data_IF_151841421034
#
_entry.id   IF_151841421034
#
_cell.length_a   1.000
_cell.length_b   1.000
_cell.length_c   1.000
_cell.angle_alpha   90.00
_cell.angle_beta   90.00
_cell.angle_gamma   90.00
#
_symmetry.space_group_name_H-M   'P 1'
#
loop_
_entity.id
_entity.type
_entity.pdbx_description
1 polymer ?
#
# COMPACT_ATOMS: atom_id res chain seq x y z
N UNK A 1 -9.07 20.74 24.14
CA UNK A 1 -7.63 19.74 23.76
C UNK A 1 -6.91 19.23 22.30
N UNK A 2 -6.10 19.59 22.32
CA UNK A 2 -5.44 19.80 21.03
C UNK A 2 -4.83 17.85 21.20
N UNK A 3 -5.18 17.12 20.48
CA UNK A 3 -4.51 15.81 19.75
C UNK A 3 -3.28 16.26 19.07
N UNK A 4 -2.13 16.22 20.36
CA UNK A 4 -0.72 16.39 19.27
C UNK A 4 -0.41 15.15 18.52
N UNK A 5 0.00 15.66 17.74
CA UNK A 5 0.15 14.89 16.18
C UNK A 5 1.61 13.96 16.64
N UNK A 6 1.17 12.53 17.63
CA UNK A 6 2.26 11.60 17.62
C UNK A 6 2.75 11.68 16.44
N UNK A 7 4.02 11.75 16.34
CA UNK A 7 4.63 10.95 15.31
C UNK A 7 4.25 9.47 15.44
N UNK A 8 3.36 9.53 14.48
CA UNK A 8 3.11 7.75 13.97
C UNK A 8 4.32 6.78 13.75
N UNK A 9 5.33 7.22 14.38
CA UNK A 9 7.01 6.12 13.39
C UNK A 9 6.22 4.93 13.13
N UNK A 10 7.61 4.16 12.21
CA UNK A 10 7.45 2.48 11.79
C UNK A 10 6.51 2.16 12.74
N UNK A 11 6.05 0.79 12.48
CA UNK A 11 5.41 -0.36 13.68
C UNK A 11 6.88 -0.94 14.74
N UNK A 12 6.62 -0.82 15.93
CA UNK A 12 8.01 -1.47 17.04
C UNK A 12 7.73 -2.64 16.66
N UNK A 13 9.65 -2.98 16.36
CA UNK A 13 10.28 -3.83 16.67
C UNK A 13 9.16 -5.04 17.36
N UNK A 14 8.86 -6.34 16.60
CA UNK A 14 8.49 -7.53 17.89
C UNK A 14 9.39 -7.68 19.52
N UNK A 15 8.43 -7.03 20.54
CA UNK A 15 8.71 -7.66 21.72
C UNK A 15 8.48 -8.83 21.86
N UNK A 16 9.55 -10.30 21.62
CA UNK A 16 9.88 -11.28 22.05
C UNK A 16 9.94 -11.76 23.47
N UNK A 17 10.14 -10.59 24.60
CA UNK A 17 10.23 -10.81 26.03
C UNK A 17 8.98 -10.47 26.67
N UNK A 18 8.38 -11.60 27.37
CA UNK A 18 7.51 -11.26 28.15
C UNK A 18 7.92 -11.17 29.58
N UNK A 19 8.09 -9.85 30.23
CA UNK A 19 8.98 -9.74 31.86
C UNK A 19 8.50 -11.11 32.11
N UNK A 20 9.40 -11.30 33.18
CA UNK A 20 9.84 -12.78 34.05
C UNK A 20 8.60 -12.27 35.06
N UNK A 21 8.14 -13.30 35.84
CA UNK A 21 7.33 -12.82 36.66
C UNK A 21 7.81 -12.25 38.00
N UNK A 22 7.46 -11.38 38.97
CA UNK A 22 8.14 -10.40 39.86
C UNK A 22 7.11 -11.47 41.08
N UNK A 23 8.45 -11.98 42.02
CA UNK A 23 7.94 -12.78 43.38
C UNK A 23 6.76 -12.97 43.58
N UNK A 24 6.64 -14.53 43.45
CA UNK A 24 5.32 -14.60 43.96
C UNK A 24 5.17 -14.68 45.45
N UNK A 25 4.44 -13.89 46.07
CA UNK A 25 3.92 -13.30 47.08
C UNK A 25 3.06 -14.67 47.63
N UNK A 26 2.98 -14.92 48.92
CA UNK A 26 2.21 -16.36 49.85
C UNK A 26 1.27 -14.65 50.04
N UNK A 27 0.27 -15.61 49.60
CA UNK A 27 -1.19 -14.94 49.65
C UNK A 27 -1.98 -15.56 51.13
N UNK A 28 -1.88 -14.71 52.22
CA UNK A 28 -2.42 -14.93 53.64
C UNK A 28 -3.57 -14.59 54.09
N UNK A 29 -3.90 -13.15 53.39
CA UNK A 29 -5.56 -12.81 53.49
C UNK A 29 -6.35 -12.89 52.49
N UNK A 30 -7.84 -12.58 52.79
CA UNK A 30 -8.69 -12.51 51.53
C UNK A 30 -8.16 -11.06 51.20
N UNK A 31 -7.67 -10.03 51.51
CA UNK A 31 -7.97 -8.43 50.88
C UNK A 31 -6.39 -9.07 50.23
N UNK A 32 -5.07 -10.16 50.43
CA UNK A 32 -3.68 -10.64 49.57
C UNK A 32 -4.95 -11.17 47.98
N UNK A 33 -5.17 -11.98 48.37
CA UNK A 33 -6.36 -12.64 47.03
C UNK A 33 -6.85 -11.59 46.33
N UNK A 34 -7.81 -10.25 47.53
CA UNK A 34 -8.09 -9.56 46.16
C UNK A 34 -7.49 -8.75 45.27
N UNK A 35 -6.32 -7.94 46.41
CA UNK A 35 -4.97 -7.31 45.87
C UNK A 35 -4.08 -7.84 44.22
N UNK A 36 -3.98 -9.42 44.46
CA UNK A 36 -3.41 -10.19 43.68
C UNK A 36 -4.23 -10.55 42.09
N UNK A 37 -5.73 -10.39 42.45
CA UNK A 37 -6.89 -11.09 41.69
C UNK A 37 -6.81 -9.16 40.53
N UNK A 38 -6.52 -8.10 41.46
CA UNK A 38 -6.81 -7.08 40.47
C UNK A 38 -5.37 -6.87 39.64
N UNK A 39 -4.56 -6.83 40.09
CA UNK A 39 -3.19 -7.20 39.70
C UNK A 39 -2.87 -7.56 38.10
N UNK A 40 -3.21 -9.17 38.51
CA UNK A 40 -3.29 -10.02 37.50
C UNK A 40 -4.22 -9.60 36.21
N UNK A 41 -5.67 -9.17 36.93
CA UNK A 41 -6.63 -8.54 35.58
C UNK A 41 -6.04 -7.32 34.97
N UNK A 42 -5.18 -6.04 35.65
CA UNK A 42 -4.92 -5.19 35.40
C UNK A 42 -3.92 -5.58 33.92
N UNK A 43 -2.55 -6.45 34.74
CA UNK A 43 -1.75 -6.90 33.69
C UNK A 43 -2.35 -7.39 32.40
N UNK A 44 -3.65 -8.11 32.18
CA UNK A 44 -4.52 -8.73 32.02
C UNK A 44 -4.68 -7.61 30.52
N UNK A 45 -5.27 -6.81 31.02
CA UNK A 45 -5.98 -5.37 30.27
C UNK A 45 -4.72 -4.81 29.26
N UNK A 46 -3.60 -4.86 30.17
CA UNK A 46 -2.49 -3.82 29.35
C UNK A 46 -1.72 -4.91 28.43
N UNK A 47 -1.56 -5.98 28.85
CA UNK A 47 -1.19 -7.05 27.38
C UNK A 47 -1.91 -6.84 26.47
N UNK A 48 -3.31 -7.47 26.62
CA UNK A 48 -4.63 -7.41 25.77
C UNK A 48 -4.56 -5.93 24.56
N UNK A 49 -4.43 -4.81 25.15
CA UNK A 49 -4.51 -3.56 24.34
C UNK A 49 -3.17 -3.40 24.11
N UNK A 50 -2.10 -3.79 24.41
CA UNK A 50 -0.83 -3.86 23.66
C UNK A 50 -0.86 -4.56 22.64
N UNK A 51 -1.46 -5.66 23.18
CA UNK A 51 -1.19 -7.00 22.01
C UNK A 51 -2.02 -6.28 20.30
N UNK A 52 -3.28 -5.59 20.97
CA UNK A 52 -3.73 -5.24 19.83
C UNK A 52 -3.13 -4.44 19.16
N UNK A 53 -2.70 -3.19 20.05
CA UNK A 53 -2.32 -1.99 19.48
C UNK A 53 -0.83 -2.91 18.44
N UNK A 54 -0.49 -3.97 18.66
CA UNK A 54 1.26 -4.40 18.12
C UNK A 54 0.12 -5.34 16.60
N UNK A 55 -0.79 -5.47 16.70
CA UNK A 55 -1.45 -6.10 15.56
C UNK A 55 -1.85 -4.96 14.61
N UNK A 56 -2.44 -4.11 14.97
CA UNK A 56 -2.81 -3.22 14.22
C UNK A 56 -2.02 -2.67 13.59
N UNK A 57 -0.77 -1.84 14.31
CA UNK A 57 0.17 -1.75 13.53
C UNK A 57 0.85 -2.29 12.21
N UNK A 58 0.99 -3.49 12.72
CA UNK A 58 1.84 -5.19 11.67
C UNK A 58 0.38 -5.03 10.44
N UNK A 59 -0.49 -4.64 10.49
CA UNK A 59 -1.40 -4.98 9.48
C UNK A 59 -1.01 -3.45 8.67
N UNK A 60 -1.07 -2.14 9.35
CA UNK A 60 -1.00 -0.91 8.57
C UNK A 60 0.61 -1.63 7.85
N UNK A 61 1.20 -1.52 8.28
CA UNK A 61 2.78 -2.06 7.37
C UNK A 61 2.83 -2.86 6.44
N UNK A 62 1.69 -4.15 6.67
CA UNK A 62 1.72 -5.21 5.88
C UNK A 62 0.80 -4.22 4.71
N UNK A 63 -0.37 -3.39 4.63
CA UNK A 63 -1.08 -2.74 3.81
C UNK A 63 0.07 -2.27 3.08
N UNK A 64 1.01 -1.54 3.75
CA UNK A 64 1.69 -0.48 2.87
C UNK A 64 2.88 -0.83 1.86
N UNK A 65 3.38 -2.12 2.36
CA UNK A 65 4.04 -3.14 1.84
C UNK A 65 3.55 -3.51 0.63
N UNK A 66 2.26 -3.71 0.52
CA UNK A 66 1.53 -4.15 -1.03
C UNK A 66 1.24 -2.88 -1.56
N UNK A 67 0.99 -2.23 -1.02
CA UNK A 67 0.86 -0.84 -1.65
C UNK A 67 2.39 -0.55 -2.50
N UNK A 68 3.16 -0.09 -1.96
CA UNK A 68 4.98 -0.12 -2.21
C UNK A 68 5.37 -1.13 -3.66
N UNK A 69 4.76 -2.11 -3.55
CA UNK A 69 4.97 -3.19 -4.80
C UNK A 69 3.95 -2.68 -5.75
N UNK A 70 2.28 -3.28 -5.60
CA UNK A 70 1.42 -2.87 -6.99
C UNK A 70 2.43 -1.51 -7.32
N UNK A 71 2.52 -0.20 -6.72
CA UNK A 71 3.09 1.01 -7.13
C UNK A 71 4.06 0.52 -8.03
N UNK A 72 5.41 -0.20 -7.91
CA UNK A 72 6.49 -0.67 -8.24
C UNK A 72 6.15 -0.92 -9.52
N UNK A 73 5.36 -2.35 -9.43
CA UNK A 73 4.91 -2.89 -10.86
C UNK A 73 4.18 -2.34 -11.98
N UNK A 74 3.07 -1.23 -11.46
CA UNK A 74 2.89 -0.02 -12.61
C UNK A 74 3.77 0.47 -13.08
N UNK A 75 4.80 1.41 -12.25
CA UNK A 75 5.40 2.31 -13.03
C UNK A 75 6.46 1.34 -13.60
N UNK A 76 6.99 0.62 -13.40
CA UNK A 76 7.77 -0.38 -14.27
C UNK A 76 7.24 -0.48 -15.70
N UNK A 77 5.61 -0.84 -15.44
CA UNK A 77 4.97 -1.96 -16.89
C UNK A 77 4.67 -0.07 -17.80
N UNK A 78 4.59 0.90 -16.85
CA UNK A 78 4.18 2.65 -17.72
C UNK A 78 5.67 2.83 -18.51
N UNK A 79 6.67 2.72 -17.87
CA UNK A 79 8.01 2.97 -18.20
C UNK A 79 8.50 2.34 -19.68
N UNK A 80 7.73 0.74 -19.47
CA UNK A 80 8.36 -0.21 -20.63
C UNK A 80 7.65 0.44 -21.63
N UNK A 81 6.09 0.14 -21.48
CA UNK A 81 5.54 1.09 -22.62
C UNK A 81 5.48 2.31 -23.63
N UNK A 82 5.94 3.26 -22.35
CA UNK A 82 6.64 4.76 -22.85
C UNK A 82 7.78 4.28 -23.79
N UNK A 83 8.71 3.58 -23.79
CA UNK A 83 10.23 2.91 -24.10
C UNK A 83 9.83 2.07 -25.71
N UNK A 84 8.93 1.20 -25.79
CA UNK A 84 8.57 0.40 -26.25
C UNK A 84 7.52 1.19 -27.69
N UNK A 85 6.50 2.19 -26.81
CA UNK A 85 6.32 3.23 -27.66
C UNK A 85 6.96 3.83 -28.79
N UNK A 86 8.31 4.87 -27.92
CA UNK A 86 9.05 5.11 -29.01
C UNK A 86 10.01 4.38 -30.00
N UNK A 87 9.78 3.46 -29.33
CA UNK A 87 10.96 2.42 -30.62
C UNK A 87 10.52 1.87 -31.89
N UNK A 88 8.95 1.37 -31.79
CA UNK A 88 8.49 0.61 -32.94
C UNK A 88 8.48 1.43 -34.56
N UNK A 89 9.59 1.10 -34.98
CA UNK A 89 9.29 1.31 -36.63
C UNK A 89 8.47 -0.12 -36.84
N UNK A 90 8.19 0.33 -38.70
CA UNK A 90 7.40 -0.31 -39.28
C UNK A 90 7.45 -1.53 -39.79
N UNK A 91 6.02 -2.35 -39.70
CA UNK A 91 6.49 -3.51 -40.42
C UNK A 91 4.85 -3.65 -41.32
N UNK A 92 4.46 -4.40 -42.65
CA UNK A 92 3.70 -4.19 -43.04
C UNK A 92 2.75 -5.63 -42.60
N UNK A 93 2.01 -5.98 -41.70
CA UNK A 93 1.38 -6.95 -41.08
C UNK A 93 -0.19 -7.16 -41.89
N UNK A 94 -0.78 -8.11 -42.28
CA UNK A 94 -1.86 -8.84 -42.84
C UNK A 94 -2.99 -7.93 -41.92
N UNK A 95 -4.19 -7.39 -42.21
CA UNK A 95 -5.36 -6.87 -41.41
C UNK A 95 -5.78 -7.57 -40.44
N UNK A 96 -6.01 -8.86 -40.57
CA UNK A 96 -6.36 -9.90 -39.51
C UNK A 96 -5.50 -9.72 -38.08
N UNK A 97 -4.16 -9.38 -38.56
CA UNK A 97 -2.66 -9.64 -37.44
C UNK A 97 -3.03 -8.16 -36.58
N UNK A 98 -3.43 -6.42 -37.07
CA UNK A 98 -3.66 -5.83 -36.85
C UNK A 98 -4.75 -5.64 -35.93
N UNK A 99 -5.85 -6.66 -36.45
CA UNK A 99 -7.09 -6.87 -35.42
C UNK A 99 -6.60 -7.13 -33.98
N UNK A 100 -6.22 -8.24 -34.10
CA UNK A 100 -6.11 -8.71 -33.05
C UNK A 100 -4.30 -8.02 -32.06
N UNK A 101 -3.98 -7.80 -32.60
CA UNK A 101 -2.83 -7.00 -31.67
C UNK A 101 -3.92 -5.90 -31.25
N UNK A 102 -4.56 -5.59 -31.79
CA UNK A 102 -5.58 -3.58 -31.58
C UNK A 102 -6.25 -4.18 -30.14
N UNK A 103 -7.20 -5.44 -30.56
CA UNK A 103 -7.85 -6.51 -29.13
C UNK A 103 -6.89 -6.23 -28.07
N UNK A 104 -5.88 -6.85 -27.97
CA UNK A 104 -4.91 -7.07 -26.78
C UNK A 104 -3.84 -5.67 -26.61
N UNK A 105 -4.27 -4.89 -27.64
CA UNK A 105 -3.84 -3.38 -26.76
C UNK A 105 -5.14 -3.21 -26.02
N UNK A 106 -6.15 -3.04 -26.70
CA UNK A 106 -7.15 -2.32 -25.69
C UNK A 106 -7.04 -3.05 -24.34
N UNK A 107 -7.43 -4.10 -24.79
CA UNK A 107 -7.97 -5.14 -23.26
C UNK A 107 -6.42 -5.07 -22.24
N UNK A 108 -5.15 -4.77 -22.41
CA UNK A 108 -3.89 -4.15 -21.91
C UNK A 108 -4.60 -3.00 -21.18
N UNK A 109 -4.59 -2.21 -21.90
CA UNK A 109 -4.80 -0.78 -21.41
C UNK A 109 -5.61 -0.49 -20.59
N UNK A 110 -7.24 -1.62 -20.47
CA UNK A 110 -8.12 -1.35 -19.68
C UNK A 110 -7.86 -2.08 -18.44
N UNK A 111 -7.38 -3.25 -18.68
CA UNK A 111 -6.68 -4.14 -17.23
C UNK A 111 -5.86 -3.10 -15.97
N UNK A 112 -4.99 -2.35 -16.81
CA UNK A 112 -4.00 -1.23 -16.31
C UNK A 112 -4.56 0.16 -15.49
N UNK A 113 -5.69 0.45 -16.83
CA UNK A 113 -6.40 1.47 -15.71
C UNK A 113 -7.53 1.27 -14.44
N UNK A 114 -7.80 -0.10 -14.86
CA UNK A 114 -8.28 -0.46 -13.45
C UNK A 114 -7.13 -0.85 -12.09
N UNK A 115 -6.45 -1.19 -12.47
CA UNK A 115 -4.76 -0.84 -11.51
C UNK A 115 -4.57 -0.05 -11.19
N UNK A 116 -4.28 1.23 -11.71
CA UNK A 116 -4.48 2.41 -11.39
C UNK A 116 -5.48 2.70 -10.45
N UNK A 117 -6.85 2.34 -11.16
CA UNK A 117 -8.24 2.95 -10.34
C UNK A 117 -7.93 1.94 -8.83
N UNK A 118 -7.87 1.04 -8.75
CA UNK A 118 -7.53 0.69 -7.45
C UNK A 118 -6.89 0.59 -6.80
N UNK A 119 -5.36 1.21 -7.18
CA UNK A 119 -3.78 1.75 -6.16
C UNK A 119 -4.56 2.62 -5.69
N UNK A 120 -4.81 3.53 -6.45
CA UNK A 120 -5.27 4.96 -6.22
C UNK A 120 -6.50 5.20 -4.76
N UNK A 121 -7.40 3.90 -4.92
CA UNK A 121 -8.82 3.93 -4.03
C UNK A 121 -7.99 3.19 -2.59
N UNK A 122 -6.83 2.32 -2.94
CA UNK A 122 -6.26 1.81 -1.56
C UNK A 122 -5.25 2.90 -1.09
N UNK A 123 -4.80 3.94 -1.49
CA UNK A 123 -3.88 4.46 -0.86
C UNK A 123 -4.62 5.90 -0.46
N UNK A 124 -5.37 6.50 -1.36
CA UNK A 124 -6.35 7.29 -0.91
C UNK A 124 -7.38 7.22 0.49
N UNK A 125 -7.35 5.69 0.52
CA UNK A 125 -7.97 5.19 2.10
C UNK A 125 -7.05 4.71 2.65
N UNK A 126 -5.87 4.74 2.74
CA UNK A 126 -4.66 4.93 4.05
C UNK A 126 -4.70 6.05 4.46
N UNK A 127 -4.09 7.25 3.10
CA UNK A 127 -4.29 9.14 3.89
C UNK A 127 -5.58 8.91 4.63
N UNK A 128 -6.87 8.72 4.26
CA UNK A 128 -7.86 9.45 4.87
C UNK A 128 -8.14 8.78 6.25
N UNK A 129 -7.18 7.27 6.10
CA UNK A 129 -7.32 6.78 7.83
C UNK A 129 -6.25 7.12 8.74
N UNK A 130 -5.43 8.20 7.85
CA UNK A 130 -4.34 8.95 8.72
C UNK A 130 -3.16 7.73 8.94
N UNK A 131 -2.76 7.16 7.72
CA UNK A 131 -1.56 6.22 7.82
C UNK A 131 0.13 6.60 8.08
N UNK A 132 0.69 6.38 8.78
CA UNK A 132 1.66 7.05 9.08
C UNK A 132 2.70 7.38 7.94
N UNK A 133 2.71 7.15 6.64
CA UNK A 133 3.79 7.23 5.47
C UNK A 133 2.72 7.76 4.13
N UNK A 134 1.53 8.54 5.38
CA UNK A 134 0.80 9.40 4.41
C UNK A 134 1.50 9.69 3.02
N UNK A 135 2.11 11.26 3.55
CA UNK A 135 3.36 11.72 2.79
C UNK A 135 3.67 10.69 1.18
N UNK A 136 4.34 9.63 1.81
CA UNK A 136 4.94 8.36 0.92
C UNK A 136 3.96 8.02 -0.20
N UNK A 137 3.02 7.78 0.33
CA UNK A 137 1.92 7.72 -0.40
C UNK A 137 1.39 8.45 -1.13
N UNK A 138 1.28 9.47 -0.97
CA UNK A 138 0.67 10.87 -1.72
C UNK A 138 1.55 10.83 -3.09
N UNK A 139 3.02 11.03 -2.72
CA UNK A 139 3.76 11.68 -3.65
C UNK A 139 3.75 10.24 -4.31
N UNK A 140 4.06 8.87 -4.04
CA UNK A 140 3.48 7.93 -5.27
C UNK A 140 2.62 7.62 -5.75
N UNK A 141 1.44 7.92 -5.42
CA UNK A 141 0.37 8.49 -6.44
C UNK A 141 0.34 9.53 -7.42
N UNK A 142 0.67 10.55 -6.96
CA UNK A 142 1.30 11.91 -8.21
C UNK A 142 2.15 11.29 -9.12
N UNK A 143 2.87 10.23 -8.56
CA UNK A 143 4.31 10.00 -9.53
C UNK A 143 3.65 9.00 -10.72
N UNK A 144 2.43 8.27 -10.45
CA UNK A 144 1.82 7.50 -10.95
C UNK A 144 0.80 7.93 -12.04
N UNK A 145 0.39 8.88 -11.75
CA UNK A 145 -0.40 10.07 -12.47
C UNK A 145 0.12 11.02 -13.46
N UNK A 146 1.32 11.65 -13.05
CA UNK A 146 2.46 12.11 -14.31
C UNK A 146 2.45 11.49 -15.23
N UNK A 147 3.32 9.85 -15.10
CA UNK A 147 3.75 8.48 -15.83
C UNK A 147 2.12 7.94 -16.75
N UNK A 148 1.44 8.32 -16.07
CA UNK A 148 0.05 8.06 -16.67
C UNK A 148 -0.36 8.76 -17.99
N UNK A 149 0.08 10.06 -17.51
CA UNK A 149 -0.30 11.05 -18.42
C UNK A 149 0.77 11.07 -19.46
N UNK A 150 1.94 11.27 -19.53
CA UNK A 150 3.09 11.10 -20.04
C UNK A 150 2.94 9.85 -20.97
N UNK A 151 2.40 8.78 -20.58
CA UNK A 151 1.93 7.53 -21.45
C UNK A 151 0.81 8.03 -22.89
N UNK A 152 -0.39 8.55 -22.23
CA UNK A 152 -1.44 8.98 -22.97
C UNK A 152 -1.08 10.20 -23.93
N UNK A 153 -0.16 11.11 -23.62
CA UNK A 153 0.14 11.94 -24.54
C UNK A 153 0.95 11.10 -25.67
N UNK A 154 2.06 10.28 -24.95
CA UNK A 154 3.19 9.08 -26.44
C UNK A 154 2.15 8.60 -27.53
N UNK A 155 0.76 8.06 -26.69
CA UNK A 155 -0.43 7.29 -27.61
C UNK A 155 -0.80 8.53 -28.27
N UNK A 156 -1.37 9.64 -27.96
CA UNK A 156 -2.42 10.71 -28.93
C UNK A 156 -1.34 10.91 -29.99
N UNK A 157 -0.04 11.21 -29.58
CA UNK A 157 1.08 11.82 -30.85
C UNK A 157 1.07 10.07 -31.50
N UNK A 158 1.67 8.97 -31.64
CA UNK A 158 1.46 7.90 -32.12
C UNK A 158 -0.17 7.88 -33.29
N UNK A 159 -0.95 8.15 -32.17
CA UNK A 159 -2.68 7.95 -33.35
C UNK A 159 -2.51 9.28 -34.38
N UNK A 160 -1.93 10.50 -33.88
CA UNK A 160 -1.95 11.34 -34.73
C UNK A 160 -1.03 10.90 -35.90
N UNK A 161 -0.04 10.32 -35.98
CA UNK A 161 1.28 10.16 -36.78
C UNK A 161 0.87 8.83 -38.00
N UNK A 162 0.35 7.79 -37.39
CA UNK A 162 -0.67 7.05 -37.75
C UNK A 162 -1.45 7.17 -38.98
N UNK A 163 -2.25 8.23 -38.22
CA UNK A 163 -3.64 8.55 -39.17
C UNK A 163 -3.24 9.91 -40.26
N UNK A 164 -1.90 10.41 -40.55
CA UNK A 164 -1.23 11.12 -41.60
C UNK A 164 -1.00 10.38 -42.42
N UNK A 165 -0.91 9.18 -42.93
CA UNK A 165 -0.14 8.37 -43.86
C UNK A 165 -0.96 7.36 -44.71
#
# INVERSE_FOLDING_TARGET
MSYENSDIGPPPDPVLEVPPPKDIKILESADDIQQRRTEVLDHYVQFRDFAKTKRDRLEEARQFQYFKRDADELEIWIFRKITDSCESFRDPTNLQAKIQKHEAFVAEVQAHSNAITKLDKTGNDMIQHGHYEKETIRKRLDRLHELWTDYFRCLIIKELNYNKH
#
